data_IF_916796155473
#
_entry.id   IF_916796155473
#
_cell.length_a   1.000
_cell.length_b   1.000
_cell.length_c   1.000
_cell.angle_alpha   90.00
_cell.angle_beta   90.00
_cell.angle_gamma   90.00
#
_symmetry.space_group_name_H-M   'P 1'
#
loop_
_entity.id
_entity.type
_entity.pdbx_description
1 polymer ?
#
# COMPACT_ATOMS: atom_id res chain seq x y z
N UNK A 1 -9.55 1.27 -7.37
CA UNK A 1 -8.17 2.31 -7.65
C UNK A 1 -8.25 3.58 -7.50
N UNK A 2 -9.68 4.26 -8.19
CA UNK A 2 -9.36 5.57 -7.88
C UNK A 2 -9.99 6.04 -6.91
N UNK A 3 -10.73 5.85 -6.33
CA UNK A 3 -12.06 5.79 -4.74
C UNK A 3 -10.20 5.42 -3.79
N UNK A 4 -9.86 4.24 -3.87
CA UNK A 4 -8.12 4.06 -3.32
C UNK A 4 -7.49 5.38 -2.72
N UNK A 5 -7.17 5.95 -4.29
CA UNK A 5 -5.92 7.19 -4.25
C UNK A 5 -7.07 8.23 -3.84
N UNK A 6 -8.09 8.57 -3.86
CA UNK A 6 -8.63 9.71 -3.20
C UNK A 6 -8.57 9.32 -1.82
N UNK A 7 -8.91 8.30 -1.11
CA UNK A 7 -9.39 7.40 0.35
C UNK A 7 -8.13 7.74 1.24
N UNK A 8 -6.70 7.79 0.09
CA UNK A 8 -5.34 7.91 0.82
C UNK A 8 -4.89 9.00 0.66
N UNK A 9 -5.28 10.02 -0.45
CA UNK A 9 -5.29 11.47 -0.25
C UNK A 9 -5.54 12.29 0.89
N UNK A 10 -7.09 11.75 1.43
CA UNK A 10 -7.68 12.48 2.37
C UNK A 10 -7.20 11.77 3.89
N UNK A 11 -6.76 10.57 3.41
CA UNK A 11 -6.27 9.76 5.26
C UNK A 11 -5.11 10.66 5.45
N UNK A 12 -4.24 11.54 4.25
CA UNK A 12 -2.81 12.14 4.52
C UNK A 12 -3.01 13.25 5.06
N UNK A 13 -3.91 14.08 4.16
CA UNK A 13 -4.35 15.34 4.03
C UNK A 13 -5.08 16.18 5.26
N UNK A 14 -6.65 15.30 5.19
CA UNK A 14 -7.74 15.62 5.74
C UNK A 14 -8.45 15.89 4.58
N UNK A 15 -8.52 17.28 3.74
CA UNK A 15 -9.44 17.67 2.84
C UNK A 15 -9.79 16.39 1.33
N UNK A 16 -10.64 16.41 1.37
CA UNK A 16 -10.79 15.98 -0.32
C UNK A 16 -9.92 16.88 -1.58
N UNK A 17 -9.29 16.29 -2.50
CA UNK A 17 -8.25 16.34 -3.50
C UNK A 17 -8.67 17.52 -4.49
N UNK A 18 -10.48 17.90 -4.70
CA UNK A 18 -11.17 18.67 -5.23
C UNK A 18 -11.52 20.32 -4.62
N UNK A 19 -11.55 21.28 -5.85
CA UNK A 19 -11.90 22.33 -5.37
C UNK A 19 -13.21 22.50 -5.36
N UNK A 20 -13.78 23.06 -4.28
CA UNK A 20 -15.78 22.76 -4.45
C UNK A 20 -16.15 24.27 -5.10
N UNK A 21 -15.30 25.07 -5.45
CA UNK A 21 -15.77 26.10 -6.49
C UNK A 21 -15.79 25.96 -7.82
N UNK A 22 -14.98 24.35 -8.03
CA UNK A 22 -14.75 23.83 -9.77
C UNK A 22 -15.51 22.89 -9.87
N UNK A 23 -15.96 22.63 -11.02
CA UNK A 23 -16.64 21.22 -11.43
C UNK A 23 -15.33 20.27 -11.51
N UNK A 24 -16.29 19.53 -10.75
CA UNK A 24 -15.41 18.07 -10.20
C UNK A 24 -15.05 17.16 -11.55
N UNK A 25 -15.65 17.26 -12.44
CA UNK A 25 -15.54 16.40 -13.46
C UNK A 25 -14.63 16.77 -14.76
N UNK A 26 -14.36 18.43 -14.31
CA UNK A 26 -13.38 19.06 -14.83
C UNK A 26 -11.74 18.63 -14.54
N UNK A 27 -11.90 18.87 -12.96
CA UNK A 27 -10.85 18.73 -12.32
C UNK A 27 -10.21 17.10 -12.69
N UNK A 28 -10.97 15.87 -12.27
CA UNK A 28 -11.08 14.87 -12.66
C UNK A 28 -10.13 14.23 -14.08
N UNK A 29 -10.79 15.30 -15.20
CA UNK A 29 -11.12 14.67 -16.62
C UNK A 29 -9.24 15.36 -16.57
N UNK A 30 -8.87 16.64 -16.09
CA UNK A 30 -7.78 16.98 -16.30
C UNK A 30 -6.50 16.68 -14.79
N UNK A 31 -7.16 15.66 -13.99
CA UNK A 31 -5.77 15.81 -13.00
C UNK A 31 -5.21 16.13 -12.20
N UNK A 32 -5.96 17.52 -12.08
CA UNK A 32 -5.69 18.99 -11.42
C UNK A 32 -5.87 18.75 -9.87
N UNK A 33 -4.67 17.59 -9.26
CA UNK A 33 -4.98 17.44 -8.25
C UNK A 33 -3.80 18.30 -7.63
N UNK A 34 -4.46 18.92 -6.68
CA UNK A 34 -3.52 20.42 -5.84
C UNK A 34 -2.66 19.56 -4.38
N UNK A 35 -1.61 19.94 -4.09
CA UNK A 35 -1.31 19.34 -3.26
C UNK A 35 -0.17 20.74 -2.46
N UNK A 36 -1.24 21.15 -1.63
CA UNK A 36 -1.02 22.67 -0.89
C UNK A 36 0.32 22.19 0.11
N UNK A 37 1.51 23.28 0.23
CA UNK A 37 2.72 22.44 1.66
C UNK A 37 2.21 22.60 2.36
N UNK A 38 1.11 22.76 3.12
CA UNK A 38 0.40 22.09 4.46
C UNK A 38 -0.47 21.59 4.22
N UNK A 39 -0.97 20.17 4.74
CA UNK A 39 0.83 19.34 5.18
C UNK A 39 1.30 18.22 4.34
N UNK A 40 1.42 18.62 2.76
CA UNK A 40 2.21 17.74 2.01
C UNK A 40 3.91 18.08 2.14
N UNK A 41 3.90 19.26 2.05
CA UNK A 41 5.30 19.04 2.94
C UNK A 41 6.03 18.17 3.53
N UNK A 42 5.22 18.06 4.70
CA UNK A 42 5.87 16.80 5.88
C UNK A 42 5.29 15.30 5.05
N UNK A 43 4.63 15.04 4.47
CA UNK A 43 3.86 13.81 3.72
C UNK A 43 5.11 13.45 2.91
N UNK A 44 5.97 12.21 2.74
CA UNK A 44 6.46 11.55 1.75
C UNK A 44 6.31 11.45 0.39
N UNK A 45 7.75 11.83 -0.34
CA UNK A 45 7.35 12.21 -1.62
C UNK A 45 7.08 10.69 -2.53
N UNK A 46 7.26 9.27 -1.62
CA UNK A 46 6.39 8.35 -1.84
C UNK A 46 5.29 8.11 -1.98
N UNK A 47 4.82 8.53 -0.87
CA UNK A 47 3.56 8.63 -1.15
C UNK A 47 2.45 9.61 -1.82
N UNK A 48 3.03 10.62 -2.55
CA UNK A 48 2.52 11.38 -3.86
C UNK A 48 2.70 10.74 -4.72
N UNK A 49 4.15 10.08 -5.28
CA UNK A 49 3.46 9.43 -6.08
C UNK A 49 2.72 7.95 -6.44
N UNK A 50 2.44 7.58 -5.34
CA UNK A 50 1.65 6.42 -5.50
C UNK A 50 -0.05 6.71 -5.86
N UNK A 51 -0.32 8.45 -4.77
CA UNK A 51 -1.52 8.53 -5.07
C UNK A 51 -1.83 9.50 -6.74
N UNK A 52 -0.69 9.95 -7.34
CA UNK A 52 -0.43 10.41 -9.13
C UNK A 52 -0.86 9.09 -9.36
N UNK A 53 -0.33 7.74 -8.93
CA UNK A 53 0.11 6.64 -10.29
C UNK A 53 -1.75 5.72 -9.87
N UNK A 54 -2.16 5.92 -9.10
CA UNK A 54 -3.77 6.02 -8.94
C UNK A 54 -4.70 6.45 -9.13
N UNK A 55 -4.62 8.06 -9.49
CA UNK A 55 -5.47 9.17 -9.67
C UNK A 55 -5.19 9.44 -11.55
N UNK A 56 -5.24 8.74 -12.11
CA UNK A 56 -4.58 8.23 -13.60
C UNK A 56 -6.18 8.85 -14.26
N UNK A 57 -6.18 9.20 -14.89
CA UNK A 57 -7.32 9.97 -15.87
C UNK A 57 -8.11 8.25 -16.79
N UNK A 58 -6.44 7.96 -17.61
CA UNK A 58 -6.30 7.20 -18.51
C UNK A 58 -6.58 5.85 -17.61
N UNK A 59 -7.59 4.82 -17.75
CA UNK A 59 -7.33 3.43 -17.13
C UNK A 59 -6.09 2.94 -17.18
N UNK A 60 -5.42 2.67 -18.44
CA UNK A 60 -4.13 2.10 -18.63
C UNK A 60 -3.08 2.28 -17.89
N UNK A 61 -2.81 3.84 -17.28
CA UNK A 61 -1.62 4.35 -16.69
C UNK A 61 -2.08 3.83 -15.63
N UNK A 62 -3.18 3.77 -14.71
CA UNK A 62 -4.00 3.32 -13.41
C UNK A 62 -3.12 2.24 -12.99
N UNK A 63 -2.53 2.37 -11.76
CA UNK A 63 -2.20 1.36 -11.05
C UNK A 63 -3.26 0.61 -11.07
N UNK A 64 -2.95 -1.28 -11.11
CA UNK A 64 -3.48 -1.80 -10.48
C UNK A 64 -3.28 -2.48 -9.43
N UNK A 65 -4.64 -3.16 -8.18
CA UNK A 65 -3.81 -3.84 -6.96
C UNK A 65 -2.43 -4.51 -6.96
N UNK A 66 -2.05 -5.22 -7.66
CA UNK A 66 -0.82 -5.78 -7.55
C UNK A 66 -0.05 -4.53 -7.89
N UNK A 67 0.01 -3.94 -8.62
CA UNK A 67 0.72 -2.82 -8.81
C UNK A 67 1.20 -1.50 -7.77
N UNK A 68 -0.14 -1.44 -6.73
CA UNK A 68 0.22 -0.60 -6.02
C UNK A 68 0.61 -1.08 -5.14
N UNK A 69 0.33 -2.49 -4.69
CA UNK A 69 0.70 -2.86 -3.50
C UNK A 69 2.76 -3.22 -3.79
N UNK A 70 2.86 -3.30 -4.74
CA UNK A 70 4.51 -3.40 -4.69
C UNK A 70 5.01 -2.61 -4.98
N UNK A 71 4.10 -0.84 -4.43
CA UNK A 71 4.86 0.25 -4.51
C UNK A 71 5.55 0.78 -3.33
N UNK A 72 7.00 1.46 -3.59
CA UNK A 72 7.61 1.59 -2.46
C UNK A 72 7.39 2.20 -1.26
N UNK A 73 6.31 3.00 -1.55
CA UNK A 73 5.19 3.59 -0.33
C UNK A 73 5.06 3.03 0.65
N UNK A 74 4.56 1.00 0.11
CA UNK A 74 4.09 0.01 0.90
C UNK A 74 5.27 -0.52 0.99
N UNK A 75 6.29 -0.87 0.50
CA UNK A 75 7.61 -1.71 0.87
C UNK A 75 8.46 -1.28 2.01
N UNK A 76 7.58 -1.17 3.37
CA UNK A 76 8.26 -0.93 4.40
C UNK A 76 8.34 -2.09 5.43
N UNK A 77 9.05 -1.81 6.12
CA UNK A 77 9.61 -3.39 7.27
C UNK A 77 8.66 -2.98 8.09
N UNK A 78 8.32 -2.46 8.59
CA UNK A 78 7.56 -1.67 9.58
C UNK A 78 6.34 -2.26 9.45
N UNK A 79 5.42 -1.76 8.23
CA UNK A 79 4.34 -1.63 7.77
C UNK A 79 4.03 -3.73 7.33
N UNK A 80 5.10 -4.17 6.98
CA UNK A 80 5.48 -5.56 6.43
C UNK A 80 5.16 -6.35 7.76
N UNK A 81 5.82 -5.79 9.31
CA UNK A 81 5.68 -6.92 10.43
C UNK A 81 4.32 -6.14 10.92
N UNK A 82 3.60 -5.24 11.04
CA UNK A 82 2.38 -5.07 11.27
C UNK A 82 1.08 -5.89 10.78
N UNK A 83 1.16 -6.36 9.37
CA UNK A 83 0.45 -7.21 8.46
C UNK A 83 0.76 -8.64 8.85
N UNK A 84 1.93 -8.94 9.17
CA UNK A 84 2.59 -10.44 9.98
C UNK A 84 1.98 -10.47 11.17
N UNK A 85 2.23 -9.74 11.93
CA UNK A 85 1.10 -9.68 13.32
C UNK A 85 -0.47 -9.91 13.08
N UNK A 86 -0.45 -9.49 12.27
CA UNK A 86 -2.46 -9.43 11.94
C UNK A 86 -2.42 -10.69 11.71
N UNK A 87 -1.60 -11.12 10.69
CA UNK A 87 -2.47 -12.21 9.69
C UNK A 87 -2.02 -13.92 10.53
N UNK A 88 -0.91 -13.53 11.56
CA UNK A 88 -0.54 -14.56 12.85
C UNK A 88 -1.72 -14.75 13.62
N UNK A 89 -2.29 -13.16 13.92
CA UNK A 89 -3.38 -13.15 15.22
C UNK A 89 -5.00 -13.77 14.28
N UNK A 90 -5.09 -13.76 13.30
CA UNK A 90 -6.55 -14.34 12.35
C UNK A 90 -5.73 -15.62 11.95
N UNK A 91 -4.78 -16.14 11.92
CA UNK A 91 -4.45 -17.71 11.67
C UNK A 91 -4.63 -17.90 10.02
N UNK A 92 -4.55 -16.80 9.75
CA UNK A 92 -4.56 -16.47 7.64
C UNK A 92 -3.58 -15.81 7.58
N UNK A 93 -2.62 -16.09 6.21
CA UNK A 93 -2.37 -15.03 5.48
C UNK A 93 -2.46 -14.17 4.30
N UNK A 94 -3.02 -13.24 3.88
CA UNK A 94 -3.83 -12.64 3.02
C UNK A 94 -3.47 -11.25 2.11
N UNK A 95 -2.47 -10.23 2.91
CA UNK A 95 -1.92 -9.76 1.95
C UNK A 95 -0.20 -9.89 1.59
N UNK A 96 0.36 -10.25 2.62
CA UNK A 96 2.01 -10.74 2.22
C UNK A 96 2.16 -12.05 1.67
N UNK A 97 3.53 -12.33 0.98
CA UNK A 97 3.51 -13.53 0.35
C UNK A 97 4.70 -13.89 1.09
N UNK A 98 4.77 -15.33 1.12
CA UNK A 98 6.32 -15.66 1.48
C UNK A 98 7.23 -15.51 0.68
N UNK A 99 7.43 -14.93 -0.25
CA UNK A 99 8.74 -14.14 -0.75
C UNK A 99 8.79 -12.96 0.07
N UNK A 100 8.52 -12.32 0.21
CA UNK A 100 8.42 -11.34 1.61
C UNK A 100 9.36 -11.88 2.56
N UNK A 101 9.26 -12.91 3.51
CA UNK A 101 9.71 -13.35 4.38
C UNK A 101 10.95 -13.64 4.31
N UNK A 102 11.57 -13.91 2.78
CA UNK A 102 12.86 -13.79 2.80
C UNK A 102 13.50 -12.91 2.45
N UNK A 103 13.16 -11.89 1.89
CA UNK A 103 13.44 -10.53 1.48
C UNK A 103 13.97 -9.91 2.72
N UNK A 104 12.62 -9.75 3.62
CA UNK A 104 13.13 -9.12 5.05
C UNK A 104 13.89 -9.81 6.34
N UNK A 105 13.76 -11.28 6.05
CA UNK A 105 14.79 -11.47 7.03
C UNK A 105 16.26 -11.19 6.55
N UNK A 106 16.36 -11.21 5.17
CA UNK A 106 17.62 -10.82 4.96
C UNK A 106 17.82 -9.38 5.37
N UNK A 107 17.07 -8.50 5.10
CA UNK A 107 16.93 -6.75 5.47
C UNK A 107 17.15 -6.80 7.30
N UNK A 108 16.26 -7.30 8.12
CA UNK A 108 16.72 -7.10 9.32
C UNK A 108 18.21 -7.65 9.57
N UNK A 109 18.40 -8.63 9.06
CA UNK A 109 19.35 -9.23 9.24
C UNK A 109 20.72 -8.00 9.23
N UNK A 110 20.69 -7.46 8.04
CA UNK A 110 21.76 -6.57 7.24
C UNK A 110 21.40 -4.93 8.15
N UNK A 111 20.29 -4.78 8.66
CA UNK A 111 20.28 -3.69 9.32
C UNK A 111 19.96 -3.67 11.19
N UNK A 112 20.63 -5.44 11.15
CA UNK A 112 20.65 -5.39 12.48
C UNK A 112 19.05 -5.49 13.28
N UNK A 113 18.01 -5.52 12.98
CA UNK A 113 17.05 -5.27 13.16
C UNK A 113 16.77 -6.58 13.83
N UNK A 114 15.30 -6.60 15.16
CA UNK A 114 14.88 -7.74 15.15
C UNK A 114 13.61 -8.96 14.10
N UNK A 115 13.86 -9.87 14.39
CA UNK A 115 13.03 -10.64 12.74
C UNK A 115 12.08 -11.61 13.80
N UNK A 116 10.90 -11.05 14.10
CA UNK A 116 10.06 -12.08 14.73
C UNK A 116 9.83 -13.85 14.36
N UNK A 117 10.04 -14.75 15.18
CA UNK A 117 9.91 -16.11 15.13
C UNK A 117 8.89 -16.63 15.05
N UNK A 118 7.41 -15.73 15.27
CA UNK A 118 6.51 -16.50 15.93
C UNK A 118 5.19 -16.21 14.67
N UNK A 119 5.63 -16.07 13.83
CA UNK A 119 4.77 -15.94 12.26
C UNK A 119 3.98 -16.93 11.89
N UNK A 120 3.01 -16.61 11.86
CA UNK A 120 2.50 -18.37 10.98
C UNK A 120 3.18 -18.39 9.28
N UNK A 121 3.37 -19.88 9.39
CA UNK A 121 4.35 -20.12 7.98
C UNK A 121 2.74 -20.34 7.34
N UNK A 122 3.23 -20.11 5.96
CA UNK A 122 2.30 -20.33 4.96
C UNK A 122 1.81 -22.07 4.85
N UNK A 123 0.83 -22.38 4.56
CA UNK A 123 0.28 -23.79 4.80
C UNK A 123 0.88 -24.51 3.65
N UNK A 124 1.84 -25.88 3.77
CA UNK A 124 2.11 -26.14 2.76
C UNK A 124 1.16 -26.38 2.14
N UNK A 125 0.72 -26.34 0.86
CA UNK A 125 0.37 -26.77 -0.62
C UNK A 125 0.09 -28.03 -0.40
N UNK A 126 1.19 -28.82 -0.15
CA UNK A 126 0.76 -29.87 0.24
C UNK A 126 -0.21 -30.79 1.20
N UNK A 127 -0.47 -29.94 2.33
CA UNK A 127 -1.85 -30.31 3.51
C UNK A 127 -2.71 -30.09 2.72
N UNK A 128 -3.32 -29.40 1.79
CA UNK A 128 -4.08 -28.64 1.10
C UNK A 128 -5.20 -29.83 -0.22
N UNK A 129 -4.23 -31.34 -0.37
CA UNK A 129 -4.66 -32.44 -1.21
C UNK A 129 -5.53 -33.30 -0.02
N UNK A 130 -5.33 -33.35 1.30
CA UNK A 130 -6.24 -34.17 2.15
C UNK A 130 -7.73 -33.63 2.40
N UNK A 131 -8.25 -33.66 1.71
CA UNK A 131 -9.80 -34.03 1.84
C UNK A 131 -10.62 -34.83 1.64
N UNK A 132 -11.33 -35.89 2.06
CA UNK A 132 -11.35 -37.12 1.31
C UNK A 132 -13.39 -37.17 0.50
#
# INVERSE_FOLDING_TARGET
>A
MWSVGVIVYVSLSGPFPFNEDEDINDQIQNAAFMYPPNPWKEISGEAIDLINNLLQVKMRKRYSVDKSLSHPWLQDYQTWLDLREFETRIGERYITHESDDARWEIHAYTHNLEYPKHFIMAPNPDDMEEDP
#
